data_IF_736528774491
#
_entry.id   IF_736528774491
#
_cell.length_a   1.000
_cell.length_b   1.000
_cell.length_c   1.000
_cell.angle_alpha   90.00
_cell.angle_beta   90.00
_cell.angle_gamma   90.00
#
_symmetry.space_group_name_H-M   'P 1'
#
loop_
_entity.id
_entity.type
_entity.pdbx_description
1 polymer ?
#
# COMPACT_ATOMS: atom_id res chain seq x y z
N UNK A 1 -9.19 -5.19 -19.28
CA UNK A 1 -10.59 -5.56 -19.58
C UNK A 1 -11.65 -4.81 -18.49
N UNK A 2 -11.04 -5.48 -17.26
CA UNK A 2 -11.47 -5.24 -15.54
C UNK A 2 -11.09 -3.84 -15.30
N UNK A 3 -10.09 -3.37 -15.45
CA UNK A 3 -9.69 -1.59 -15.19
C UNK A 3 -10.60 -0.63 -15.96
N UNK A 4 -10.53 -1.22 -17.65
CA UNK A 4 -11.54 -0.27 -17.95
C UNK A 4 -13.15 -0.18 -17.69
N UNK A 5 -13.59 -0.93 -17.06
CA UNK A 5 -14.89 -1.29 -16.19
C UNK A 5 -15.04 -0.37 -15.27
N UNK A 6 -13.98 -0.71 -13.98
CA UNK A 6 -13.55 0.33 -12.81
C UNK A 6 -13.56 1.72 -13.38
N UNK A 7 -12.80 2.34 -14.75
CA UNK A 7 -12.73 3.44 -14.83
C UNK A 7 -14.04 4.20 -15.30
N UNK A 8 -15.10 2.95 -16.16
CA UNK A 8 -15.89 3.62 -16.54
C UNK A 8 -16.86 3.63 -15.52
N UNK A 9 -17.38 2.66 -14.31
CA UNK A 9 -17.57 2.66 -13.28
C UNK A 9 -17.64 4.39 -12.26
N UNK A 10 -16.22 4.21 -12.06
CA UNK A 10 -15.62 5.78 -11.47
C UNK A 10 -16.62 6.51 -11.85
N UNK A 11 -16.01 7.02 -13.60
CA UNK A 11 -16.64 7.94 -14.07
C UNK A 11 -17.88 8.66 -14.13
N UNK A 12 -18.76 7.15 -14.46
CA UNK A 12 -20.63 7.23 -14.44
C UNK A 12 -21.07 8.20 -12.65
N UNK A 13 -20.40 7.27 -11.91
CA UNK A 13 -20.26 7.82 -10.45
C UNK A 13 -20.10 9.18 -10.15
N UNK A 14 -19.10 9.82 -10.55
CA UNK A 14 -18.51 11.55 -10.76
C UNK A 14 -19.35 12.35 -11.42
N UNK A 15 -20.16 12.18 -12.02
CA UNK A 15 -21.36 12.65 -12.84
C UNK A 15 -20.89 12.89 -14.47
N UNK A 16 -20.50 11.88 -14.84
CA UNK A 16 -19.97 11.71 -16.53
C UNK A 16 -20.80 12.95 -17.02
N UNK A 17 -20.74 13.62 -18.20
CA UNK A 17 -21.81 14.32 -18.83
C UNK A 17 -22.62 13.74 -19.18
N UNK A 18 -23.84 13.76 -19.30
CA UNK A 18 -25.12 12.65 -19.57
C UNK A 18 -24.84 12.77 -21.32
N UNK A 19 -24.81 13.44 -22.08
CA UNK A 19 -24.64 13.92 -23.48
C UNK A 19 -23.35 12.66 -24.03
N UNK A 20 -22.51 12.50 -23.15
CA UNK A 20 -21.09 11.39 -23.19
C UNK A 20 -21.24 10.10 -23.03
N UNK A 21 -22.55 9.97 -22.41
CA UNK A 21 -22.60 9.11 -21.18
C UNK A 21 -22.63 7.64 -22.30
N UNK A 22 -23.26 7.45 -23.15
CA UNK A 22 -23.54 6.45 -23.92
C UNK A 22 -21.63 6.01 -24.42
N UNK A 23 -20.80 6.70 -25.07
CA UNK A 23 -19.49 6.43 -25.17
C UNK A 23 -18.71 5.38 -24.04
N UNK A 24 -19.12 5.75 -23.20
CA UNK A 24 -18.64 4.71 -21.77
C UNK A 24 -19.92 3.58 -21.61
N UNK A 25 -20.89 3.62 -21.82
CA UNK A 25 -22.07 2.52 -22.01
C UNK A 25 -21.29 1.69 -23.15
N UNK A 26 -20.86 2.21 -24.02
CA UNK A 26 -20.42 0.95 -25.23
C UNK A 26 -19.41 0.34 -25.05
N UNK A 27 -17.90 1.39 -24.43
CA UNK A 27 -17.03 0.46 -23.72
C UNK A 27 -17.45 -0.38 -22.53
N UNK A 28 -17.92 -0.48 -21.70
CA UNK A 28 -18.59 -0.75 -20.93
C UNK A 28 -18.99 -2.42 -21.72
N UNK A 29 -20.10 -2.42 -22.32
CA UNK A 29 -20.58 -3.49 -23.09
C UNK A 29 -19.45 -4.42 -23.88
N UNK A 30 -18.69 -3.66 -24.95
CA UNK A 30 -17.17 -4.52 -25.34
C UNK A 30 -16.51 -4.84 -24.85
N UNK A 31 -16.11 -4.38 -23.49
CA UNK A 31 -15.78 -5.11 -22.22
C UNK A 31 -15.88 -6.58 -21.50
N UNK A 32 -17.24 -6.03 -21.24
CA UNK A 32 -18.27 -7.34 -20.80
C UNK A 32 -18.65 -8.23 -21.18
N UNK A 33 -18.95 -8.39 -22.96
CA UNK A 33 -18.95 -8.90 -24.05
C UNK A 33 -16.83 -10.02 -24.25
N UNK A 34 -16.40 -9.17 -23.99
CA UNK A 34 -14.92 -9.69 -23.91
C UNK A 34 -14.47 -10.26 -22.85
N UNK A 35 -15.30 -10.22 -21.58
CA UNK A 35 -14.81 -11.18 -20.11
C UNK A 35 -16.40 -12.25 -20.52
N UNK A 36 -17.14 -12.53 -21.41
CA UNK A 36 -18.16 -13.23 -21.00
C UNK A 36 -19.48 -12.95 -20.48
N UNK A 37 -19.08 -12.00 -19.94
CA UNK A 37 -20.28 -11.60 -18.83
C UNK A 37 -21.44 -10.95 -19.88
N UNK A 38 -22.91 -11.68 -20.61
CA UNK A 38 -23.80 -11.72 -21.72
C UNK A 38 -24.89 -10.80 -21.11
N UNK A 39 -24.61 -10.90 -19.86
CA UNK A 39 -26.41 -10.27 -19.04
C UNK A 39 -25.66 -8.82 -19.28
N UNK A 40 -24.58 -8.73 -18.90
CA UNK A 40 -24.00 -7.05 -18.03
C UNK A 40 -23.49 -6.26 -19.91
N UNK A 41 -23.07 -7.34 -20.93
CA UNK A 41 -23.00 -6.55 -21.89
C UNK A 41 -24.15 -6.21 -22.65
N UNK A 42 -25.26 -6.49 -22.70
CA UNK A 42 -26.92 -6.15 -23.00
C UNK A 42 -27.27 -5.36 -22.31
N UNK A 43 -27.15 -5.86 -20.65
CA UNK A 43 -27.61 -4.05 -19.85
C UNK A 43 -26.56 -2.80 -20.44
N UNK A 44 -25.78 -2.82 -20.58
CA UNK A 44 -24.52 -1.96 -21.15
C UNK A 44 -24.78 -1.32 -22.65
N UNK A 45 -25.36 -2.11 -23.35
CA UNK A 45 -26.12 -1.71 -24.87
C UNK A 45 -27.28 -1.04 -24.60
N UNK A 46 -28.27 -1.76 -23.66
CA UNK A 46 -29.46 -0.59 -23.39
C UNK A 46 -29.11 0.82 -22.96
N UNK A 47 -28.40 0.67 -21.87
CA UNK A 47 -28.03 2.02 -20.96
C UNK A 47 -27.69 3.19 -22.06
N UNK A 48 -26.19 2.36 -23.07
CA UNK A 48 -25.67 3.15 -24.12
C UNK A 48 -27.16 4.09 -24.95
N UNK A 49 -27.81 2.96 -25.75
CA UNK A 49 -29.40 3.41 -26.13
C UNK A 49 -30.09 4.82 -25.57
N UNK A 50 -30.01 4.46 -24.05
CA UNK A 50 -31.27 4.91 -23.50
C UNK A 50 -30.68 6.36 -23.00
N UNK A 51 -29.12 6.71 -23.01
CA UNK A 51 -28.25 7.61 -22.56
C UNK A 51 -28.65 9.42 -23.60
N UNK A 52 -29.19 8.91 -24.95
CA UNK A 52 -29.19 9.82 -25.99
C UNK A 52 -30.11 10.58 -25.83
N UNK A 53 -30.02 11.55 -25.25
CA UNK A 53 -30.82 12.84 -25.52
C UNK A 53 -29.95 14.29 -26.04
N UNK A 54 -30.47 14.81 -26.96
CA UNK A 54 -29.82 16.14 -27.57
C UNK A 54 -28.26 16.29 -27.62
N UNK A 55 -28.54 17.14 -29.09
CA UNK A 55 -27.39 17.83 -29.40
C UNK A 55 -26.33 17.06 -30.84
N UNK A 56 -26.53 16.48 -31.51
CA UNK A 56 -25.78 15.48 -32.56
C UNK A 56 -27.02 14.93 -33.49
N UNK A 57 -26.38 15.25 -34.78
CA UNK A 57 -26.88 14.76 -36.07
C UNK A 57 -27.62 13.23 -35.82
N UNK A 58 -28.70 13.44 -35.41
CA UNK A 58 -29.16 11.89 -34.55
C UNK A 58 -28.86 10.71 -35.87
N UNK A 59 -29.12 10.96 -36.89
CA UNK A 59 -29.10 9.91 -37.46
C UNK A 59 -27.32 9.28 -37.82
N UNK A 60 -26.25 9.79 -37.65
CA UNK A 60 -24.94 9.42 -37.29
C UNK A 60 -24.58 8.41 -36.04
N UNK A 61 -25.18 9.17 -35.26
CA UNK A 61 -24.70 8.23 -33.85
C UNK A 61 -25.84 6.97 -33.76
N UNK A 62 -27.06 7.09 -34.08
CA UNK A 62 -27.79 6.14 -35.02
C UNK A 62 -26.81 4.79 -35.53
N UNK A 63 -26.25 5.58 -36.66
CA UNK A 63 -25.48 4.27 -37.58
C UNK A 63 -24.39 3.55 -36.72
N UNK A 64 -23.71 4.55 -35.50
CA UNK A 64 -22.61 3.99 -35.13
C UNK A 64 -22.83 3.24 -33.97
N UNK A 65 -24.03 3.21 -33.45
CA UNK A 65 -24.97 2.58 -32.33
C UNK A 65 -24.87 0.94 -32.60
N UNK A 66 -25.51 1.56 -33.74
CA UNK A 66 -25.84 -0.33 -34.72
C UNK A 66 -24.76 -0.98 -35.29
N UNK A 67 -23.67 -0.33 -35.06
CA UNK A 67 -22.21 -0.60 -35.94
C UNK A 67 -21.77 -1.36 -34.42
N UNK A 68 -22.19 -0.90 -33.01
CA UNK A 68 -21.24 -0.89 -32.24
C UNK A 68 -22.54 -2.56 -31.35
N UNK A 69 -23.59 -2.51 -31.31
CA UNK A 69 -24.59 -3.43 -30.92
C UNK A 69 -23.83 -4.50 -31.80
N UNK A 70 -23.30 -4.51 -33.20
CA UNK A 70 -23.22 -6.03 -33.83
C UNK A 70 -21.75 -6.30 -33.19
N UNK A 71 -20.97 -5.02 -33.02
CA UNK A 71 -19.75 -5.74 -33.10
C UNK A 71 -19.80 -6.59 -31.09
N UNK A 72 -20.75 -5.75 -30.78
CA UNK A 72 -20.39 -6.86 -29.29
C UNK A 72 -21.28 -8.28 -29.21
N UNK A 73 -22.09 -8.31 -29.95
CA UNK A 73 -23.30 -9.71 -30.33
C UNK A 73 -22.30 -10.59 -31.19
N UNK A 74 -21.64 -10.05 -31.84
CA UNK A 74 -20.46 -11.24 -32.67
C UNK A 74 -19.19 -11.56 -31.54
N UNK A 75 -19.14 -10.81 -31.12
CA UNK A 75 -18.12 -11.00 -29.59
C UNK A 75 -18.89 -12.24 -28.70
N UNK A 76 -19.90 -12.16 -28.55
CA UNK A 76 -20.94 -12.92 -27.46
C UNK A 76 -20.99 -14.28 -28.36
N UNK A 77 -21.84 -14.28 -29.40
CA UNK A 77 -21.51 -15.35 -30.54
C UNK A 77 -19.97 -16.33 -30.67
N UNK A 78 -18.55 -15.35 -30.30
CA UNK A 78 -17.66 -15.64 -31.12
C UNK A 78 -17.44 -16.76 -29.41
N UNK A 79 -17.34 -16.14 -28.43
CA UNK A 79 -17.02 -17.07 -26.98
C UNK A 79 -17.86 -18.14 -27.08
N UNK A 80 -19.37 -17.71 -27.51
CA UNK A 80 -20.34 -18.80 -27.26
C UNK A 80 -19.78 -20.45 -28.08
N UNK A 81 -19.31 -20.16 -29.58
CA UNK A 81 -18.98 -20.83 -30.09
C UNK A 81 -17.35 -21.61 -29.74
N UNK A 82 -16.38 -21.01 -29.11
CA UNK A 82 -15.37 -20.88 -28.10
C UNK A 82 -15.13 -22.40 -27.46
N UNK A 83 -16.68 -22.44 -26.57
CA UNK A 83 -16.52 -22.90 -25.49
C UNK A 83 -16.86 -24.42 -26.11
N UNK A 84 -16.08 -25.05 -27.19
CA UNK A 84 -15.62 -26.30 -27.50
C UNK A 84 -13.94 -26.62 -26.94
N UNK A 85 -13.43 -25.76 -26.62
CA UNK A 85 -12.05 -25.83 -25.89
C UNK A 85 -11.87 -24.78 -24.66
N UNK A 86 -11.05 -25.28 -23.68
CA UNK A 86 -11.27 -24.08 -22.65
C UNK A 86 -10.04 -23.08 -23.09
N UNK A 87 -10.44 -22.30 -23.47
CA UNK A 87 -9.67 -20.78 -24.42
C UNK A 87 -8.66 -20.58 -22.76
N UNK A 88 -7.64 -21.17 -22.85
CA UNK A 88 -6.75 -20.47 -21.75
C UNK A 88 -6.76 -18.50 -22.09
N UNK A 89 -7.84 -17.60 -21.28
CA UNK A 89 -7.31 -16.25 -21.45
C UNK A 89 -6.35 -16.22 -21.16
N UNK A 90 -5.86 -15.07 -21.89
CA UNK A 90 -5.03 -13.92 -21.92
C UNK A 90 -5.15 -13.76 -20.28
N UNK A 91 -4.66 -14.76 -19.26
CA UNK A 91 -4.18 -13.86 -17.89
C UNK A 91 -3.49 -12.83 -18.05
N UNK A 92 -3.69 -11.52 -18.39
CA UNK A 92 -3.01 -10.46 -18.38
C UNK A 92 -2.88 -10.89 -16.32
N UNK A 93 -1.07 -11.63 -15.87
CA UNK A 93 -1.03 -11.84 -15.12
C UNK A 93 -0.54 -10.96 -13.48
N UNK A 94 -1.04 -9.91 -13.92
CA UNK A 94 -1.17 -8.16 -13.65
C UNK A 94 -2.67 -8.21 -12.52
N UNK A 95 -3.85 -8.95 -13.34
CA UNK A 95 -4.71 -8.91 -12.26
C UNK A 95 -5.31 -9.80 -11.21
N UNK A 96 -4.40 -11.11 -11.64
CA UNK A 96 -4.18 -12.10 -10.54
C UNK A 96 -3.87 -11.59 -9.24
N UNK A 97 -2.90 -10.52 -9.34
CA UNK A 97 -2.17 -9.73 -7.95
C UNK A 97 -3.21 -8.58 -7.38
N UNK A 98 -4.19 -8.30 -8.66
CA UNK A 98 -4.96 -6.89 -8.02
C UNK A 98 -6.07 -7.86 -7.05
N UNK A 99 -6.71 -9.03 -8.03
CA UNK A 99 -7.70 -9.60 -7.34
C UNK A 99 -6.84 -10.12 -5.77
N UNK A 100 -5.90 -10.66 -5.75
CA UNK A 100 -5.57 -11.11 -4.23
C UNK A 100 -5.29 -9.91 -3.62
N UNK A 101 -5.88 -9.32 -3.28
CA UNK A 101 -6.02 -8.13 -2.68
C UNK A 101 -5.99 -8.38 -1.19
N UNK A 102 -6.59 -9.90 -1.00
CA UNK A 102 -7.18 -10.81 0.40
C UNK A 102 -5.94 -11.90 0.50
N UNK A 103 -4.75 -12.04 0.15
CA UNK A 103 -4.28 -13.19 1.00
C UNK A 103 -3.11 -12.79 0.75
N UNK A 104 -2.09 -13.01 2.04
CA UNK A 104 -0.91 -12.72 2.30
C UNK A 104 -0.49 -14.05 1.16
N UNK A 105 0.36 -13.64 0.03
CA UNK A 105 0.79 -14.99 -0.81
C UNK A 105 1.63 -15.95 0.04
N UNK A 106 1.36 -16.76 0.06
CA UNK A 106 1.96 -18.19 0.89
C UNK A 106 1.50 -18.62 1.79
N UNK A 107 0.74 -19.61 2.18
CA UNK A 107 0.18 -20.38 3.47
C UNK A 107 1.71 -20.54 4.70
N UNK A 108 1.85 -19.85 5.30
CA UNK A 108 2.94 -20.32 6.12
C UNK A 108 2.48 -21.21 7.03
N UNK A 109 3.68 -22.10 7.40
CA UNK A 109 2.75 -23.27 8.27
C UNK A 109 3.29 -22.64 9.84
N UNK A 110 1.66 -21.75 10.23
CA UNK A 110 2.04 -20.46 10.99
C UNK A 110 2.25 -21.12 12.91
N UNK A 111 3.35 -20.28 13.33
CA UNK A 111 3.69 -20.65 14.97
C UNK A 111 2.40 -19.66 15.48
N UNK A 112 1.68 -20.59 15.87
CA UNK A 112 0.66 -20.18 17.20
C UNK A 112 1.01 -19.28 17.99
N UNK A 113 1.98 -18.55 17.97
CA UNK A 113 1.86 -17.09 18.84
C UNK A 113 2.52 -16.05 17.99
N UNK A 114 2.68 -16.26 16.50
CA UNK A 114 3.16 -15.33 15.42
C UNK A 114 2.54 -15.35 14.10
N UNK A 115 1.63 -14.83 13.93
CA UNK A 115 0.92 -15.17 12.59
C UNK A 115 2.26 -14.31 11.19
N UNK A 116 1.67 -15.14 10.50
CA UNK A 116 2.87 -14.90 8.97
C UNK A 116 4.22 -15.34 9.13
N UNK A 117 4.53 -16.08 10.30
CA UNK A 117 5.70 -16.45 10.76
C UNK A 117 5.92 -18.09 10.31
N UNK A 118 6.79 -18.26 10.01
CA UNK A 118 7.17 -19.84 9.79
C UNK A 118 7.54 -20.74 11.09
N UNK A 119 6.66 -21.72 11.80
CA UNK A 119 7.26 -22.49 13.28
C UNK A 119 8.80 -23.10 12.87
N UNK A 120 9.13 -22.99 11.60
CA UNK A 120 10.90 -23.13 11.53
C UNK A 120 11.56 -21.92 11.88
N UNK A 121 10.72 -21.12 12.32
CA UNK A 121 11.57 -20.20 12.81
C UNK A 121 11.31 -19.41 14.09
N UNK A 122 12.42 -19.16 14.89
CA UNK A 122 12.32 -18.27 16.26
C UNK A 122 12.62 -17.24 16.41
N UNK A 123 12.26 -16.18 17.24
CA UNK A 123 13.33 -15.06 17.98
C UNK A 123 14.05 -15.52 19.34
N UNK A 124 15.27 -15.56 19.73
CA UNK A 124 15.86 -15.62 20.79
C UNK A 124 16.44 -14.84 21.27
N UNK A 125 17.37 -14.31 22.46
CA UNK A 125 18.01 -13.39 22.53
C UNK A 125 19.48 -13.74 23.10
N UNK A 126 20.36 -12.92 22.70
CA UNK A 126 22.06 -13.37 23.36
C UNK A 126 22.37 -11.78 23.93
N UNK A 127 23.26 -11.19 24.94
CA UNK A 127 23.80 -10.35 24.97
C UNK A 127 24.35 -9.39 24.08
N UNK A 128 25.28 -10.34 22.90
CA UNK A 128 25.67 -9.71 22.16
C UNK A 128 25.97 -9.84 20.63
N UNK A 129 24.29 -10.31 20.62
CA UNK A 129 23.73 -9.96 19.05
C UNK A 129 22.41 -9.06 19.33
N UNK A 130 22.11 -9.05 20.58
CA UNK A 130 20.57 -8.72 21.13
C UNK A 130 19.77 -9.95 20.52
N UNK A 131 18.21 -9.57 20.20
CA UNK A 131 17.21 -10.32 19.54
C UNK A 131 17.60 -10.67 18.06
N UNK A 132 17.29 -12.02 18.01
CA UNK A 132 17.86 -12.47 16.54
C UNK A 132 17.03 -13.75 16.21
N UNK A 133 16.81 -13.79 14.95
CA UNK A 133 15.69 -15.34 14.33
C UNK A 133 17.50 -16.20 14.25
N UNK A 134 16.37 -17.63 14.60
CA UNK A 134 16.97 -18.69 14.75
C UNK A 134 16.31 -19.82 13.84
N UNK A 135 17.03 -20.85 13.08
CA UNK A 135 15.88 -21.79 12.68
C UNK A 135 15.37 -22.95 14.58
N UNK A 136 14.50 -23.76 13.95
CA UNK A 136 14.25 -24.90 14.89
C UNK A 136 14.29 -26.14 14.43
N UNK A 137 14.04 -26.31 12.91
CA UNK A 137 14.43 -27.11 12.10
C UNK A 137 15.20 -26.87 10.87
N UNK A 138 15.40 -28.29 10.10
CA UNK A 138 16.02 -27.84 8.85
C UNK A 138 14.84 -26.73 7.97
N UNK A 139 15.55 -26.00 6.84
CA UNK A 139 14.82 -25.78 6.16
C UNK A 139 14.92 -25.21 4.63
N UNK A 140 14.13 -25.73 4.25
CA UNK A 140 15.14 -26.16 2.62
C UNK A 140 15.08 -24.85 1.41
N UNK A 141 15.55 -24.86 0.78
CA UNK A 141 15.74 -23.57 -0.51
C UNK A 141 14.54 -23.16 -1.01
N UNK A 142 14.33 -22.37 -1.06
CA UNK A 142 12.67 -21.54 -1.52
C UNK A 142 12.04 -21.81 -0.61
N UNK A 143 11.95 -22.21 0.54
CA UNK A 143 10.71 -22.16 1.61
C UNK A 143 10.74 -21.00 2.37
N UNK A 144 9.57 -20.42 2.46
CA UNK A 144 8.87 -19.09 2.61
C UNK A 144 8.72 -19.09 4.41
N UNK A 145 9.56 -18.54 5.26
CA UNK A 145 9.68 -18.62 6.73
C UNK A 145 9.31 -17.29 6.74
N UNK A 146 9.16 -16.66 6.29
CA UNK A 146 7.98 -15.07 6.93
C UNK A 146 7.53 -14.58 5.55
N UNK A 147 6.13 -14.32 5.99
CA UNK A 147 5.42 -13.11 5.09
C UNK A 147 5.01 -11.79 5.90
N UNK A 148 4.97 -10.31 5.64
CA UNK A 148 4.91 -9.57 6.74
C UNK A 148 4.08 -8.36 6.26
N UNK A 149 3.19 -8.10 6.47
CA UNK A 149 2.48 -6.80 6.05
C UNK A 149 3.72 -5.47 6.59
N UNK A 150 3.77 -4.30 5.68
CA UNK A 150 4.42 -3.47 6.15
C UNK A 150 3.96 -2.45 7.36
N UNK A 151 4.24 -2.14 8.45
CA UNK A 151 3.68 -1.08 9.53
C UNK A 151 3.44 -0.03 8.79
N UNK A 152 4.47 0.08 8.34
CA UNK A 152 4.27 1.97 7.72
C UNK A 152 5.76 1.55 6.17
N UNK A 153 4.74 2.21 5.44
CA UNK A 153 5.48 2.40 3.82
C UNK A 153 5.29 3.90 3.47
N UNK A 154 6.19 4.43 2.79
CA UNK A 154 6.19 5.56 1.93
C UNK A 154 6.44 5.33 0.10
N UNK A 155 6.00 5.67 -0.98
CA UNK A 155 6.57 5.25 -2.67
C UNK A 155 7.45 6.30 -2.58
N UNK A 156 8.52 5.64 -3.48
CA UNK A 156 9.35 7.61 -4.04
C UNK A 156 8.59 8.36 -4.97
N UNK A 157 8.80 9.19 -4.36
CA UNK A 157 7.82 10.53 -5.40
C UNK A 157 8.36 9.86 -6.93
N UNK A 158 9.47 9.63 -7.69
CA UNK A 158 9.53 9.72 -8.81
C UNK A 158 8.57 8.40 -9.37
N UNK A 159 8.15 8.14 -8.80
CA UNK A 159 7.31 6.94 -8.93
C UNK A 159 5.49 7.61 -8.89
N UNK A 160 5.25 8.20 -8.47
CA UNK A 160 3.80 8.69 -8.12
C UNK A 160 2.85 8.67 -9.22
N UNK A 161 3.01 8.74 -10.44
CA UNK A 161 2.31 9.44 -11.69
C UNK A 161 2.25 7.77 -12.18
N UNK A 162 2.78 6.58 -11.81
CA UNK A 162 3.29 5.11 -12.36
C UNK A 162 2.56 4.41 -11.46
N UNK A 163 2.73 4.51 -9.80
CA UNK A 163 2.93 3.38 -9.02
C UNK A 163 1.68 3.84 -8.11
N UNK A 164 1.14 3.14 -7.54
CA UNK A 164 0.05 3.19 -6.30
C UNK A 164 0.48 4.12 -4.98
N UNK A 165 0.22 4.78 -4.32
CA UNK A 165 1.02 5.13 -3.48
C UNK A 165 0.35 4.35 -1.98
N UNK A 166 -0.20 3.54 -2.29
CA UNK A 166 -0.84 2.64 -0.61
C UNK A 166 0.05 1.28 -1.08
N UNK A 167 -0.48 0.43 -2.13
CA UNK A 167 0.19 -0.76 -2.32
C UNK A 167 1.29 -1.12 -3.00
N UNK A 168 1.78 -0.02 -3.74
CA UNK A 168 3.51 0.05 -4.35
C UNK A 168 2.64 -0.71 -6.06
N UNK A 169 1.49 -1.04 -6.35
CA UNK A 169 1.18 -1.78 -7.47
C UNK A 169 1.24 -0.84 -8.59
N UNK A 170 2.11 -1.24 -9.71
CA UNK A 170 2.47 -0.14 -10.93
C UNK A 170 1.09 -0.06 -11.78
N UNK A 171 0.61 0.79 -12.30
CA UNK A 171 -0.59 0.88 -13.09
C UNK A 171 -0.61 2.47 -13.97
N UNK A 172 -1.04 1.79 -15.25
CA UNK A 172 -1.31 3.07 -16.13
C UNK A 172 -2.30 3.64 -16.03
N UNK A 173 -3.86 3.62 -15.14
CA UNK A 173 -4.95 4.16 -14.40
C UNK A 173 -5.04 4.49 -12.88
N UNK A 174 -4.41 5.38 -12.88
CA UNK A 174 -4.36 5.74 -11.26
C UNK A 174 -5.35 6.41 -11.08
N UNK A 175 -6.20 6.70 -9.91
CA UNK A 175 -7.31 7.20 -9.44
C UNK A 175 -6.64 8.17 -8.56
N UNK A 176 -6.60 9.73 -8.38
CA UNK A 176 -6.29 10.42 -7.76
C UNK A 176 -7.49 10.59 -6.30
N UNK A 177 -6.43 10.63 -5.65
CA UNK A 177 -7.25 11.60 -4.28
C UNK A 177 -8.33 12.81 -4.51
N UNK A 178 -8.96 12.68 -3.62
CA UNK A 178 -10.49 13.72 -3.84
C UNK A 178 -10.31 14.52 -3.63
N UNK A 179 -9.01 15.52 -3.15
CA UNK A 179 -8.64 16.69 -2.31
C UNK A 179 -7.22 16.90 -2.73
N UNK A 180 -6.06 15.94 -3.03
CA UNK A 180 -4.92 17.02 -3.60
C UNK A 180 -4.75 16.13 -4.83
N UNK A 181 -3.47 16.56 -5.28
CA UNK A 181 -3.00 15.95 -6.59
C UNK A 181 -1.85 15.26 -6.11
N UNK A 182 -1.37 15.38 -5.20
CA UNK A 182 0.14 14.36 -4.90
C UNK A 182 -0.08 13.17 -4.77
N UNK A 183 -1.15 12.63 -4.52
CA UNK A 183 -1.15 10.85 -4.52
C UNK A 183 -2.35 10.39 -5.54
N UNK A 184 -2.14 9.11 -5.97
CA UNK A 184 -2.92 8.05 -6.75
C UNK A 184 -2.96 7.24 -6.47
N UNK A 185 -3.95 6.08 -7.07
CA UNK A 185 -3.84 4.79 -6.46
C UNK A 185 -4.40 3.65 -7.57
N UNK A 186 -4.44 2.90 -7.45
CA UNK A 186 -4.85 2.39 -7.97
C UNK A 186 -6.55 1.32 -8.20
N UNK A 187 -7.35 1.44 -7.02
CA UNK A 187 -8.23 1.12 -6.70
C UNK A 187 -8.95 2.08 -6.30
N UNK A 188 -10.23 2.41 -6.50
CA UNK A 188 -11.12 3.05 -4.83
C UNK A 188 -11.34 2.33 -3.23
N UNK A 189 -10.78 0.94 -3.44
CA UNK A 189 -10.22 0.45 -2.12
C UNK A 189 -9.38 0.85 -1.82
N UNK A 190 -7.94 0.90 -2.19
CA UNK A 190 -6.38 1.40 -2.16
C UNK A 190 -6.67 2.76 -1.51
N UNK A 191 -7.72 3.74 -2.02
CA UNK A 191 -7.63 5.03 -1.92
C UNK A 191 -8.19 5.32 -0.61
N UNK A 192 -9.50 4.45 -0.53
CA UNK A 192 -10.55 4.53 0.84
C UNK A 192 -9.51 3.94 2.18
N UNK A 193 -8.66 3.05 2.03
CA UNK A 193 -7.49 1.94 3.00
C UNK A 193 -6.51 3.15 3.52
N UNK A 194 -6.49 4.00 2.43
CA UNK A 194 -5.25 4.77 2.63
C UNK A 194 -5.96 6.19 3.17
N UNK A 195 -6.88 6.49 2.94
CA UNK A 195 -7.31 7.90 3.68
C UNK A 195 -7.72 7.18 5.00
N UNK A 196 -8.12 6.29 5.59
CA UNK A 196 -8.29 6.07 7.08
C UNK A 196 -7.31 5.75 7.59
N UNK A 197 -5.83 5.20 6.66
CA UNK A 197 -4.94 4.58 7.48
C UNK A 197 -4.11 5.78 7.99
N UNK A 198 -3.96 6.83 7.15
CA UNK A 198 -2.86 7.80 7.25
C UNK A 198 -2.93 9.19 6.42
N UNK A 199 -3.69 8.90 4.80
CA UNK A 199 -3.55 9.60 3.92
C UNK A 199 -4.60 11.20 4.50
N UNK A 200 -5.35 11.05 5.11
CA UNK A 200 -6.03 12.12 5.93
C UNK A 200 -5.71 13.12 6.71
N UNK A 201 -3.93 12.95 6.85
CA UNK A 201 -2.88 13.99 7.59
C UNK A 201 -2.31 14.28 6.71
N UNK A 202 -1.95 13.42 5.48
CA UNK A 202 -0.89 13.97 5.02
C UNK A 202 -1.65 14.76 3.17
N UNK A 203 -2.77 14.82 3.49
CA UNK A 203 -3.41 15.16 2.23
C UNK A 203 -3.35 16.68 2.38
N UNK A 204 -3.52 17.79 3.24
CA UNK A 204 -3.36 19.15 3.30
C UNK A 204 -2.34 19.47 2.62
N UNK A 205 -0.92 18.81 2.90
CA UNK A 205 0.11 19.04 2.97
C UNK A 205 0.74 18.33 1.72
N UNK A 206 0.18 17.29 0.98
CA UNK A 206 0.83 16.42 0.30
C UNK A 206 1.11 17.36 -1.11
N UNK A 207 0.13 18.55 -1.70
CA UNK A 207 0.62 19.23 -3.14
C UNK A 207 1.97 20.37 -2.89
N UNK A 208 2.54 20.58 -1.47
CA UNK A 208 3.29 21.67 -1.08
C UNK A 208 4.57 21.09 -0.34
N UNK A 209 4.60 19.81 0.46
CA UNK A 209 5.65 18.88 1.20
C UNK A 209 6.19 17.76 0.36
N UNK A 210 5.86 17.33 -0.29
CA UNK A 210 6.12 16.17 -1.22
C UNK A 210 7.54 15.76 -1.76
N UNK A 211 7.35 16.84 -2.45
CA UNK A 211 9.44 16.90 -2.99
C UNK A 211 10.18 17.58 -2.01
N UNK A 212 10.11 17.60 -1.08
CA UNK A 212 10.79 17.88 -0.15
C UNK A 212 11.06 17.77 1.22
N UNK A 213 10.05 16.69 1.60
CA UNK A 213 10.13 15.68 2.81
C UNK A 213 10.93 14.40 2.82
N UNK A 214 11.83 14.16 3.54
CA UNK A 214 12.49 13.19 3.43
C UNK A 214 11.18 11.99 3.84
N UNK A 215 12.04 10.65 3.15
CA UNK A 215 11.22 9.64 3.41
C UNK A 215 11.22 8.85 5.02
N UNK A 216 12.21 9.52 5.63
CA UNK A 216 12.25 9.30 7.07
C UNK A 216 10.99 9.58 7.97
N UNK A 217 10.91 11.19 7.80
CA UNK A 217 9.69 11.67 8.33
C UNK A 217 8.61 11.30 7.91
N UNK A 218 8.11 10.87 6.99
CA UNK A 218 6.75 10.11 6.30
C UNK A 218 6.28 8.90 6.89
N UNK A 219 7.47 8.20 6.88
CA UNK A 219 7.28 6.56 7.30
C UNK A 219 7.09 6.76 9.12
N UNK A 220 7.93 7.57 9.64
CA UNK A 220 7.93 8.01 10.89
C UNK A 220 6.22 8.39 11.37
N UNK A 221 5.85 9.51 10.50
CA UNK A 221 4.45 10.29 10.67
C UNK A 221 3.48 8.86 10.13
N UNK A 222 3.40 8.16 9.39
CA UNK A 222 2.90 6.69 9.07
C UNK A 222 3.02 5.93 10.22
N UNK A 223 3.41 5.65 10.46
CA UNK A 223 4.35 4.92 11.94
C UNK A 223 3.42 5.14 13.31
N UNK A 224 3.22 6.41 13.52
CA UNK A 224 2.37 7.08 14.58
C UNK A 224 0.92 7.07 14.33
N UNK A 225 0.51 7.82 13.11
CA UNK A 225 -1.06 7.69 13.20
C UNK A 225 -2.09 6.32 12.13
N UNK A 226 -0.97 5.70 11.99
CA UNK A 226 -1.86 4.36 11.50
C UNK A 226 -1.58 3.20 12.88
N UNK A 227 -1.40 3.69 14.29
CA UNK A 227 -1.37 2.76 15.56
C UNK A 227 -3.00 3.13 15.44
N UNK A 228 -3.23 2.33 16.49
CA UNK A 228 -4.80 2.76 17.07
C UNK A 228 -4.68 3.33 18.12
N UNK A 229 -5.61 4.67 18.48
CA UNK A 229 -5.47 5.95 19.01
C UNK A 229 -5.37 5.00 20.62
N UNK A 230 -6.27 4.14 21.15
CA UNK A 230 -6.09 3.81 22.63
C UNK A 230 -4.50 3.16 22.89
N UNK A 231 -3.97 2.63 21.82
CA UNK A 231 -2.32 1.92 21.89
C UNK A 231 -1.92 3.40 22.65
N UNK A 232 -1.86 3.84 21.07
CA UNK A 232 -1.04 5.59 20.91
C UNK A 232 -1.19 6.31 22.77
N UNK A 233 -2.57 6.24 23.01
CA UNK A 233 -2.66 7.28 23.88
C UNK A 233 -1.85 6.76 25.45
N UNK A 234 -2.11 5.02 25.30
CA UNK A 234 -1.64 4.13 26.68
C UNK A 234 0.31 4.22 26.68
N UNK A 235 0.70 4.84 25.68
CA UNK A 235 2.13 4.66 25.30
C UNK A 235 2.67 6.29 25.66
N UNK A 236 2.08 6.74 25.43
CA UNK A 236 1.95 8.34 25.44
C UNK A 236 1.35 8.63 26.92
N UNK A 237 0.70 7.82 27.87
CA UNK A 237 0.17 8.24 29.31
C UNK A 237 1.29 7.76 30.16
N UNK A 238 1.63 6.13 29.68
CA UNK A 238 2.92 5.44 30.69
C UNK A 238 4.11 5.89 29.84
N UNK A 239 4.27 6.81 29.19
CA UNK A 239 5.87 7.02 28.84
C UNK A 239 6.51 6.25 28.45
N UNK A 240 7.19 6.65 27.05
CA UNK A 240 7.89 5.95 26.09
C UNK A 240 8.90 5.26 26.84
N UNK A 241 9.91 5.35 27.74
CA UNK A 241 10.49 4.66 28.28
C UNK A 241 10.27 3.16 28.94
N UNK A 242 9.31 3.52 29.70
CA UNK A 242 8.33 2.14 30.97
C UNK A 242 8.04 1.30 29.44
N UNK A 243 7.77 1.96 28.16
CA UNK A 243 6.98 1.05 27.50
C UNK A 243 7.92 0.11 26.44
N UNK A 244 9.20 0.67 26.51
CA UNK A 244 9.78 0.12 25.37
C UNK A 244 10.66 -0.75 26.40
N UNK A 245 11.05 -0.45 28.00
CA UNK A 245 11.99 -1.52 28.66
C UNK A 245 11.23 -2.75 28.60
N UNK A 246 9.78 -2.87 28.83
CA UNK A 246 8.74 -3.99 28.86
C UNK A 246 8.92 -4.60 27.72
N UNK A 247 9.09 -4.63 26.55
CA UNK A 247 9.31 -5.23 25.30
C UNK A 247 10.96 -5.97 24.99
N UNK A 248 12.14 -5.54 25.18
CA UNK A 248 13.41 -5.34 25.11
C UNK A 248 13.90 -6.81 25.01
N UNK A 249 13.89 -7.85 26.10
CA UNK A 249 13.85 -8.95 25.69
C UNK A 249 13.38 -9.86 24.74
N UNK A 250 11.21 -9.62 25.30
CA UNK A 250 10.84 -10.69 24.24
C UNK A 250 9.88 -9.97 23.40
N UNK A 251 10.53 -10.17 22.01
CA UNK A 251 9.34 -10.18 20.76
C UNK A 251 7.79 -10.65 20.78
N UNK A 252 7.17 -10.01 20.72
CA UNK A 252 5.88 -10.44 20.58
C UNK A 252 5.34 -9.58 19.37
N UNK A 253 4.63 -10.23 18.55
CA UNK A 253 3.51 -9.70 17.48
C UNK A 253 2.13 -9.53 17.64
N UNK A 254 1.86 -9.74 19.13
CA UNK A 254 0.57 -10.04 19.78
C UNK A 254 -0.03 -8.38 19.56
N UNK A 255 0.62 -7.57 19.76
CA UNK A 255 0.22 -6.20 19.81
C UNK A 255 1.06 -5.67 18.45
N UNK A 256 0.54 -5.27 17.54
CA UNK A 256 1.51 -4.98 16.32
C UNK A 256 2.22 -3.61 16.64
N UNK A 257 2.19 -2.39 17.32
CA UNK A 257 2.64 -1.61 17.47
C UNK A 257 3.16 -1.55 18.31
N UNK A 258 3.14 -2.46 19.44
CA UNK A 258 4.37 -2.37 20.70
C UNK A 258 5.64 -3.34 19.61
N UNK A 259 5.18 -4.15 18.83
CA UNK A 259 6.58 -4.83 18.14
C UNK A 259 7.14 -4.09 17.56
N UNK A 260 7.01 -2.68 16.72
CA UNK A 260 7.35 -1.61 16.44
C UNK A 260 7.89 -0.91 17.30
N UNK A 261 7.12 -0.70 18.26
CA UNK A 261 7.87 0.25 19.33
C UNK A 261 9.39 0.00 19.91
N UNK A 262 9.19 -1.63 19.97
CA UNK A 262 10.39 -2.69 20.58
C UNK A 262 11.85 -2.22 19.46
N UNK A 263 11.76 -2.43 18.31
CA UNK A 263 12.77 -2.23 17.73
C UNK A 263 13.82 -1.29 17.89
N UNK A 264 14.98 -1.64 17.93
CA UNK A 264 16.39 -1.26 18.20
C UNK A 264 16.67 0.41 17.67
N UNK A 265 16.14 1.38 18.40
CA UNK A 265 16.80 2.94 17.89
C UNK A 265 18.36 3.08 17.71
N UNK A 266 19.25 2.55 18.85
CA UNK A 266 20.50 2.91 19.34
C UNK A 266 20.70 3.79 19.67
N UNK A 267 19.66 4.61 20.24
CA UNK A 267 19.75 5.77 20.67
C UNK A 267 21.10 6.22 21.84
N UNK A 268 21.66 5.28 22.69
CA UNK A 268 22.76 5.58 23.55
C UNK A 268 23.97 4.97 22.86
N UNK A 269 24.13 4.89 21.28
CA UNK A 269 25.36 4.79 20.79
C UNK A 269 25.55 5.87 19.63
N UNK A 270 24.66 6.98 19.76
CA UNK A 270 24.86 8.24 19.06
C UNK A 270 25.62 8.94 19.40
N UNK A 271 27.01 8.68 19.05
CA UNK A 271 28.71 9.72 19.12
C UNK A 271 28.29 11.03 18.46
N UNK A 272 27.43 11.10 17.38
CA UNK A 272 27.23 12.36 16.08
C UNK A 272 26.63 13.20 16.48
N UNK A 273 27.08 14.75 17.68
CA UNK A 273 25.95 15.51 17.77
C UNK A 273 24.62 16.30 16.81
N UNK A 274 25.94 15.95 15.32
CA UNK A 274 25.22 16.45 14.12
C UNK A 274 23.96 15.38 13.87
N UNK A 275 23.83 14.07 13.75
CA UNK A 275 22.82 13.61 13.53
C UNK A 275 21.77 13.73 14.51
N UNK A 276 22.00 13.34 15.65
CA UNK A 276 21.18 13.61 17.19
C UNK A 276 20.33 15.12 17.20
N UNK A 277 21.42 16.10 16.57
CA UNK A 277 20.24 17.31 16.50
C UNK A 277 19.24 17.27 15.06
N UNK A 278 19.88 16.68 13.49
CA UNK A 278 18.97 16.27 13.07
C UNK A 278 18.00 15.85 12.75
N UNK A 279 17.78 14.44 13.55
CA UNK A 279 16.66 13.88 14.13
C UNK A 279 15.92 14.69 15.19
N UNK A 280 16.20 15.26 16.21
CA UNK A 280 15.37 15.84 17.24
C UNK A 280 14.80 17.10 16.23
N UNK A 281 15.56 17.65 15.12
CA UNK A 281 14.73 18.91 14.71
C UNK A 281 13.76 18.58 13.30
N UNK A 282 13.62 17.13 13.02
CA UNK A 282 12.88 16.64 11.95
C UNK A 282 11.71 16.38 13.05
N UNK A 283 12.15 16.03 14.10
CA UNK A 283 10.67 15.46 15.45
C UNK A 283 10.05 16.65 15.72
N UNK A 284 10.80 17.87 15.99
CA UNK A 284 10.34 19.41 16.25
C UNK A 284 9.19 20.20 15.08
N UNK A 285 10.23 19.88 13.93
CA UNK A 285 9.25 20.18 12.49
C UNK A 285 8.11 19.32 12.27
N UNK A 286 8.02 18.02 12.42
CA UNK A 286 6.48 17.23 12.61
C UNK A 286 5.46 17.67 13.34
N UNK A 287 6.02 18.48 14.79
CA UNK A 287 5.01 18.37 15.72
C UNK A 287 4.68 19.95 15.35
N UNK A 288 5.32 21.04 14.59
CA UNK A 288 4.83 21.95 14.11
C UNK A 288 3.81 21.59 12.86
N UNK A 289 4.37 20.73 12.09
CA UNK A 289 2.97 20.41 11.23
C UNK A 289 2.02 19.75 11.46
N UNK A 290 2.30 18.96 12.23
CA UNK A 290 0.95 17.71 12.68
C UNK A 290 0.44 17.46 14.01
N UNK A 291 1.03 18.23 14.96
CA UNK A 291 0.96 17.79 16.30
C UNK A 291 -0.56 18.39 16.71
N UNK A 292 -0.71 19.72 16.35
CA UNK A 292 -2.49 20.04 16.98
C UNK A 292 -3.33 18.64 16.48
N UNK A 293 -3.10 18.74 15.11
CA UNK A 293 -4.33 17.67 14.44
C UNK A 293 -3.99 16.06 14.87
N UNK A 294 -2.57 15.50 15.00
CA UNK A 294 -2.88 14.67 16.01
C UNK A 294 -2.98 14.48 17.39
N UNK A 295 -3.22 15.64 17.95
CA UNK A 295 -3.66 15.57 19.41
C UNK A 295 -5.35 15.57 19.22
N UNK A 296 -5.90 16.39 18.19
CA UNK A 296 -6.98 16.89 18.23
C UNK A 296 -8.34 15.23 17.85
N UNK A 297 -7.08 14.67 16.63
CA UNK A 297 -7.44 13.05 16.27
C UNK A 297 -7.69 12.38 17.19
N UNK A 298 -6.67 12.07 18.35
CA UNK A 298 -6.56 11.49 19.22
C UNK A 298 -7.32 11.36 20.41
N UNK A 299 -7.73 12.96 20.46
CA UNK A 299 -8.72 12.95 21.55
C UNK A 299 -10.19 13.06 21.44
N UNK A 300 -10.27 13.00 20.23
CA UNK A 300 -12.35 12.71 19.40
C UNK A 300 -12.22 11.38 19.28
N UNK A 301 -10.63 10.16 19.28
CA UNK A 301 -11.25 8.90 19.48
C UNK A 301 -10.84 7.68 20.73
N UNK A 302 -11.85 7.61 21.18
CA UNK A 302 -11.83 6.83 22.50
C UNK A 302 -11.81 7.55 23.62
N UNK A 303 -12.89 8.73 23.67
CA UNK A 303 -13.07 9.17 25.23
C UNK A 303 -14.98 9.14 25.14
N UNK A 304 -15.11 8.51 26.59
CA UNK A 304 -16.59 9.29 26.42
C UNK A 304 -16.42 9.99 27.04
N UNK A 305 -17.46 10.81 26.74
CA UNK A 305 -17.48 12.78 26.89
C UNK A 305 -17.54 12.98 28.60
N UNK A 306 -17.60 12.07 29.14
CA UNK A 306 -17.67 12.04 30.87
C UNK A 306 -16.15 11.71 31.60
N UNK A 307 -15.18 11.04 30.80
CA UNK A 307 -14.24 9.76 31.24
C UNK A 307 -13.03 10.87 31.36
N UNK A 308 -12.87 11.26 32.25
CA UNK A 308 -11.91 12.46 32.60
C UNK A 308 -10.29 12.17 33.19
N UNK A 309 -10.47 10.40 32.68
CA UNK A 309 -9.25 9.43 33.65
C UNK A 309 -8.33 9.46 32.53
N UNK A 310 -8.67 9.21 31.03
CA UNK A 310 -8.02 9.58 30.24
C UNK A 310 -6.86 10.16 30.03
N UNK A 311 -5.53 10.01 30.40
CA UNK A 311 -4.36 11.25 30.28
C UNK A 311 -4.09 11.66 29.02
N UNK A 312 -4.17 13.30 28.82
CA UNK A 312 -3.86 14.25 28.03
C UNK A 312 -2.68 14.02 27.59
N UNK A 313 -2.76 13.79 25.70
CA UNK A 313 -1.36 13.66 25.10
C UNK A 313 -0.72 14.97 25.11
N UNK A 314 0.36 14.42 25.94
CA UNK A 314 1.15 16.14 25.87
C UNK A 314 1.77 16.27 24.23
N UNK A 315 2.39 17.65 23.87
CA UNK A 315 3.22 17.98 23.07
C UNK A 315 4.84 16.84 23.10
N UNK A 316 5.15 17.11 24.57
CA UNK A 316 6.74 16.52 24.82
C UNK A 316 6.18 14.93 24.52
N UNK A 317 5.28 14.05 24.75
CA UNK A 317 4.96 12.89 24.83
C UNK A 317 4.72 12.04 23.30
N UNK A 318 4.54 12.88 22.32
CA UNK A 318 4.83 13.33 20.66
C UNK A 318 5.57 13.16 20.35
N UNK A 319 6.36 14.59 20.52
CA UNK A 319 7.75 15.12 20.19
C UNK A 319 8.87 13.56 20.48
N UNK A 320 9.01 13.25 21.60
CA UNK A 320 9.78 11.65 22.30
C UNK A 320 9.54 10.67 20.96
N UNK A 321 8.02 10.43 20.55
CA UNK A 321 7.70 9.39 19.81
C UNK A 321 8.26 9.37 18.48
N UNK A 322 7.88 10.31 18.31
CA UNK A 322 9.05 11.04 16.84
C UNK A 322 10.06 10.73 16.97
N UNK A 323 10.68 11.11 17.43
CA UNK A 323 12.47 11.08 17.79
C UNK A 323 12.38 9.47 17.71
N UNK A 324 11.77 9.05 18.49
CA UNK A 324 12.23 7.86 18.48
C UNK A 324 12.27 7.12 17.58
N UNK A 325 10.96 6.94 16.71
CA UNK A 325 10.86 6.48 15.44
C UNK A 325 11.72 6.54 14.48
N UNK A 326 12.22 7.78 14.19
CA UNK A 326 13.07 8.68 13.41
C UNK A 326 14.56 7.70 13.57
N UNK A 327 14.94 7.44 14.93
CA UNK A 327 15.96 6.99 15.52
C UNK A 327 15.91 5.50 14.81
N UNK A 328 14.73 4.92 14.72
CA UNK A 328 14.37 3.04 14.07
C UNK A 328 14.57 2.93 13.20
N UNK A 329 13.93 4.33 12.07
CA UNK A 329 14.05 4.16 11.03
C UNK A 329 15.40 4.10 10.17
N UNK A 330 16.61 4.87 10.79
CA UNK A 330 17.65 4.39 10.85
C UNK A 330 18.02 3.01 10.39
N UNK A 331 17.94 2.11 11.21
CA UNK A 331 18.53 0.74 11.51
C UNK A 331 17.55 -0.21 11.32
N UNK A 332 16.12 0.20 11.18
CA UNK A 332 15.04 -1.05 10.77
C UNK A 332 14.11 -0.56 9.47
N UNK A 333 14.88 0.21 8.95
CA UNK A 333 14.31 0.54 7.55
C UNK A 333 14.66 -0.54 6.43
N UNK A 334 13.55 -0.83 5.06
CA UNK A 334 13.76 -1.83 4.45
C UNK A 334 13.53 -0.95 3.04
N UNK A 335 14.47 -1.40 2.26
CA UNK A 335 13.76 -0.62 0.86
C UNK A 335 13.07 -1.57 -0.05
N UNK A 336 12.12 -1.23 -0.71
CA UNK A 336 11.14 -1.97 -1.06
C UNK A 336 11.41 -2.12 -2.83
N UNK A 337 11.71 -3.06 -3.63
CA UNK A 337 12.21 -2.90 -4.57
C UNK A 337 11.20 -4.05 -5.57
N UNK A 338 11.65 -3.44 -6.69
CA UNK A 338 10.80 -4.61 -8.08
C UNK A 338 11.71 -4.91 -9.04
N UNK A 339 11.40 -6.02 -10.06
CA UNK A 339 12.18 -5.98 -10.70
C UNK A 339 11.45 -5.65 -12.35
N UNK A 340 11.57 -4.39 -13.17
CA UNK A 340 11.06 -3.44 -14.26
C UNK A 340 11.64 -4.44 -14.99
N UNK A 341 10.96 -4.23 -16.37
CA UNK A 341 11.18 -4.94 -17.67
C UNK A 341 11.72 -3.20 -18.19
N UNK A 342 12.87 -3.16 -18.85
CA UNK A 342 13.26 -1.86 -19.32
C UNK A 342 12.64 -2.51 -21.26
N UNK A 343 12.28 -1.16 -21.90
CA UNK A 343 11.98 -1.56 -23.21
C UNK A 343 12.46 -2.12 -24.04
N UNK A 344 12.39 -2.66 -25.01
CA UNK A 344 12.96 -3.36 -26.04
C UNK A 344 14.35 -1.98 -26.42
N UNK A 345 15.43 -2.55 -26.16
CA UNK A 345 16.38 -1.93 -27.19
C UNK A 345 16.64 -2.76 -28.29
N UNK A 346 16.58 -1.87 -29.52
CA UNK A 346 16.12 -2.62 -30.87
C UNK A 346 17.91 -2.64 -31.36
N UNK A 347 18.77 -3.50 -30.59
CA UNK A 347 19.95 -3.91 -31.37
C UNK A 347 19.54 -4.93 -32.82
N UNK A 348 20.16 -5.01 -33.65
CA UNK A 348 20.30 -5.69 -35.16
C UNK A 348 20.36 -7.11 -34.54
N UNK A 349 19.23 -7.98 -34.32
CA UNK A 349 18.96 -9.29 -34.38
C UNK A 349 18.69 -9.91 -33.31
N UNK A 350 18.52 -9.47 -32.08
CA UNK A 350 17.92 -10.47 -30.93
C UNK A 350 17.69 -9.07 -30.17
N UNK A 351 16.32 -9.36 -29.55
CA UNK A 351 15.60 -8.41 -28.56
C UNK A 351 16.24 -8.89 -27.38
N UNK A 352 16.80 -8.63 -26.87
CA UNK A 352 17.34 -9.51 -24.74
C UNK A 352 16.64 -7.96 -24.34
N UNK A 353 15.66 -8.37 -23.28
CA UNK A 353 14.60 -8.16 -22.71
C UNK A 353 16.07 -7.64 -21.28
N UNK A 354 16.28 -6.74 -21.26
CA UNK A 354 16.99 -5.96 -20.15
C UNK A 354 16.11 -5.77 -18.78
N UNK A 355 15.91 -6.56 -17.60
CA UNK A 355 15.54 -6.16 -16.44
C UNK A 355 16.07 -5.38 -15.41
N UNK A 356 15.93 -4.50 -14.85
CA UNK A 356 16.60 -3.81 -13.55
C UNK A 356 15.62 -3.75 -12.46
N UNK A 357 16.83 -3.94 -11.19
CA UNK A 357 16.28 -3.72 -10.01
C UNK A 357 15.45 -1.95 -9.66
N UNK A 358 14.26 -1.80 -9.69
CA UNK A 358 13.93 -0.85 -8.95
C UNK A 358 13.40 -0.12 -7.55
N UNK A 359 14.25 0.45 -6.93
CA UNK A 359 13.82 1.23 -5.64
C UNK A 359 11.63 1.95 -6.03
N UNK A 360 11.35 0.78 -5.38
CA UNK A 360 9.38 1.16 -4.83
C UNK A 360 9.75 2.34 -4.09
N UNK A 361 10.31 2.13 -2.85
CA UNK A 361 10.10 3.04 -2.11
C UNK A 361 10.69 2.83 -0.20
N UNK A 362 10.24 3.08 0.41
CA UNK A 362 10.91 2.84 1.64
C UNK A 362 9.50 2.24 2.85
N UNK A 363 9.92 1.23 3.85
CA UNK A 363 9.03 0.97 4.61
C UNK A 363 9.71 0.11 5.89
N UNK A 364 8.60 -0.28 6.75
CA UNK A 364 9.61 -0.43 8.32
C UNK A 364 8.41 -2.15 8.60
N UNK A 365 9.08 -3.34 8.63
CA UNK A 365 8.92 -4.37 8.69
C UNK A 365 9.54 -5.01 10.26
N UNK A 366 8.44 -5.31 10.79
CA UNK A 366 9.18 -5.33 12.73
C UNK A 366 9.74 -6.53 12.95
N UNK A 367 8.99 -7.54 12.29
CA UNK A 367 9.47 -9.02 12.19
C UNK A 367 10.80 -9.22 11.16
N UNK A 368 10.98 -8.76 10.43
CA UNK A 368 11.95 -8.91 9.15
C UNK A 368 13.29 -8.32 9.89
N UNK A 369 12.85 -6.91 10.65
CA UNK A 369 14.07 -6.30 11.51
C UNK A 369 15.10 -6.80 12.26
N UNK A 370 14.21 -8.54 12.81
CA UNK A 370 15.04 -9.44 13.68
C UNK A 370 15.73 -10.27 13.09
N UNK A 371 15.64 -9.93 11.74
CA UNK A 371 16.88 -11.16 10.73
C UNK A 371 18.43 -10.07 10.95
N UNK A 372 19.22 -10.45 11.69
CA UNK A 372 20.52 -10.06 12.27
C UNK A 372 21.31 -10.37 10.66
N UNK A 373 22.59 -9.34 10.34
CA UNK A 373 23.11 -8.77 9.12
C UNK A 373 24.19 -10.20 9.15
N UNK A 374 24.17 -10.73 8.30
CA UNK A 374 25.56 -11.83 7.84
C UNK A 374 26.47 -11.19 6.52
N UNK A 375 27.59 -11.58 6.09
CA UNK A 375 28.08 -10.96 5.05
C UNK A 375 27.53 -12.42 3.94
N UNK A 376 27.79 -13.61 4.09
CA UNK A 376 27.07 -14.84 3.84
C UNK A 376 25.78 -15.29 4.28
N UNK A 377 24.27 -14.36 3.70
CA UNK A 377 23.05 -14.39 4.10
C UNK A 377 22.52 -16.26 3.69
N UNK A 378 21.80 -17.02 4.22
CA UNK A 378 20.82 -17.64 3.79
C UNK A 378 19.73 -17.51 3.89
N UNK A 379 19.03 -16.10 3.79
CA UNK A 379 17.67 -15.71 3.20
C UNK A 379 17.65 -14.82 2.57
N UNK A 380 16.63 -14.58 1.57
CA UNK A 380 16.64 -13.70 0.60
C UNK A 380 15.06 -13.05 0.78
N UNK A 381 14.90 -11.40 1.10
CA UNK A 381 13.58 -10.72 1.26
C UNK A 381 13.01 -10.69 -0.41
N UNK A 382 12.22 -10.50 -0.40
CA UNK A 382 11.68 -10.42 -2.14
C UNK A 382 10.03 -9.89 -1.64
N UNK A 383 9.90 -8.07 -2.36
CA UNK A 383 8.80 -7.33 -1.64
C UNK A 383 7.49 -8.28 -3.03
N UNK A 384 6.44 -7.88 -2.96
CA UNK A 384 5.39 -8.46 -3.91
C UNK A 384 4.22 -7.30 -3.84
N UNK A 385 3.70 -6.91 -2.96
CA UNK A 385 3.03 -5.75 -2.59
C UNK A 385 3.43 -5.25 -1.20
N UNK A 386 2.74 -4.11 -0.49
CA UNK A 386 3.33 -3.26 0.67
C UNK A 386 2.25 -3.92 1.60
#
# INVERSE_FOLDING_TARGET
MQECLADIELALSLGFPTVSQYKLYRRRGLCLAQLGDRAGALRALGASEGSVCTGRAEDQLAAELKTHRKKVENLLQDNEQSHSQPSKGRHCAVYEAARSHQSMGETVSECNHWPYVSRAIKCDYSPSKGRFIRATMDIVAGEVVLSERASAAVLNFDLHLTTCSHCFEQTSSLIPCCWCAGDGYCSGECREDAWVEYHWIECPVSDNMWGKADWMTRVALRMVVSAPATVLKGVLSKGLDSTITDSSKHFSTAEPYAALLSLVSHKDRFSDKQQTAMFSKMAETMMECFGDTIKAYLNSKGTDPHDHSTPEVTSGGLRSLFLHHLLQLRCNSHRVTAVLEAGEVAGRGESVKSSHEATLGSAVFPTASLFNHSCWPNIIFRSISI
#
